data_IF_781039314500
#
_entry.id   IF_781039314500
#
_cell.length_a   1.000
_cell.length_b   1.000
_cell.length_c   1.000
_cell.angle_alpha   90.00
_cell.angle_beta   90.00
_cell.angle_gamma   90.00
#
_symmetry.space_group_name_H-M   'P 1'
#
loop_
_entity.id
_entity.type
_entity.pdbx_description
1 polymer ?
#
# COMPACT_ATOMS: atom_id res chain seq x y z
N UNK A 1 31.61 10.36 66.24
CA UNK A 1 30.80 10.14 65.61
C UNK A 1 29.78 8.84 66.09
N UNK A 2 28.89 8.54 66.12
CA UNK A 2 28.14 7.61 66.66
C UNK A 2 28.24 6.59 66.15
N UNK A 3 28.36 5.23 66.15
CA UNK A 3 28.18 3.93 65.65
C UNK A 3 27.06 3.63 64.99
N UNK A 4 25.62 4.19 65.81
CA UNK A 4 24.32 4.43 65.69
C UNK A 4 23.98 4.55 63.81
N UNK A 5 25.03 5.99 64.12
CA UNK A 5 24.47 6.76 62.96
C UNK A 5 24.97 6.17 61.43
N UNK A 6 25.87 5.81 61.31
CA UNK A 6 26.77 4.20 60.59
C UNK A 6 25.78 3.14 59.96
N UNK A 7 25.31 2.34 61.16
CA UNK A 7 24.70 1.23 60.92
C UNK A 7 23.14 1.81 60.38
N UNK A 8 22.63 2.84 61.35
CA UNK A 8 20.88 3.35 60.49
C UNK A 8 21.32 4.07 59.03
N UNK A 9 22.36 4.34 58.21
CA UNK A 9 22.31 4.58 56.93
C UNK A 9 22.85 3.49 56.14
N UNK A 10 23.38 2.28 56.80
CA UNK A 10 23.97 0.83 56.09
C UNK A 10 21.94 0.43 56.00
N UNK A 11 21.27 0.41 57.06
CA UNK A 11 20.18 -0.29 56.90
C UNK A 11 19.48 0.08 55.50
N UNK A 12 19.35 1.30 55.88
CA UNK A 12 18.26 2.15 54.83
C UNK A 12 19.10 1.91 53.27
N UNK A 13 20.66 1.77 53.35
CA UNK A 13 21.06 1.49 51.70
C UNK A 13 20.49 0.16 51.62
N UNK A 14 20.66 -0.74 52.48
CA UNK A 14 20.30 -2.51 52.02
C UNK A 14 18.87 -2.36 52.21
N UNK A 15 17.96 -1.57 52.69
CA UNK A 15 16.28 -1.74 52.15
C UNK A 15 15.88 -0.99 50.83
N UNK A 16 16.71 -0.28 50.23
CA UNK A 16 16.74 0.64 48.69
C UNK A 16 17.24 -0.01 47.45
N UNK A 17 18.04 -1.39 48.02
CA UNK A 17 18.69 -2.32 47.05
C UNK A 17 17.94 -2.98 46.43
N UNK A 18 16.56 -3.43 47.15
CA UNK A 18 15.60 -4.59 46.32
C UNK A 18 14.29 -3.53 45.68
N UNK A 19 14.53 -2.40 45.86
CA UNK A 19 13.57 -1.22 45.52
C UNK A 19 13.89 -0.99 44.50
N UNK A 20 15.87 -1.04 43.99
CA UNK A 20 16.44 -0.73 43.19
C UNK A 20 16.54 -1.40 42.14
N UNK A 21 16.21 -2.97 42.39
CA UNK A 21 16.38 -4.07 41.71
C UNK A 21 14.76 -4.60 41.09
N UNK A 22 14.10 -4.12 42.10
CA UNK A 22 12.44 -4.33 41.32
C UNK A 22 12.04 -3.35 40.07
N UNK A 23 12.68 -1.77 40.45
CA UNK A 23 12.63 -0.85 39.84
C UNK A 23 13.32 -1.02 38.21
N UNK A 24 14.31 -1.64 38.39
CA UNK A 24 14.87 -2.44 37.25
C UNK A 24 14.69 -3.19 36.09
N UNK A 25 13.95 -4.21 36.83
CA UNK A 25 13.23 -5.57 36.37
C UNK A 25 11.90 -5.10 35.54
N UNK A 26 10.99 -4.42 36.41
CA UNK A 26 10.00 -3.96 36.64
C UNK A 26 10.16 -2.99 34.75
N UNK A 27 11.29 -2.03 34.95
CA UNK A 27 11.57 -1.00 33.84
C UNK A 27 11.81 -2.19 32.05
N UNK A 28 12.44 -3.07 32.64
CA UNK A 28 12.65 -4.22 31.91
C UNK A 28 11.59 -4.73 31.17
N UNK A 29 10.93 -5.13 31.92
CA UNK A 29 9.30 -5.97 31.60
C UNK A 29 8.57 -5.08 30.68
N UNK A 30 8.51 -3.77 31.18
CA UNK A 30 7.29 -2.51 30.64
C UNK A 30 8.11 -2.70 29.09
N UNK A 31 9.74 -2.14 29.52
CA UNK A 31 10.05 -1.91 27.67
C UNK A 31 9.86 -3.10 26.95
N UNK A 32 10.19 -4.14 27.29
CA UNK A 32 10.15 -5.21 26.38
C UNK A 32 8.32 -5.05 25.99
N UNK A 33 7.46 -5.51 26.49
CA UNK A 33 6.47 -4.90 26.19
C UNK A 33 5.82 -4.12 25.66
N UNK A 34 6.35 -2.97 25.44
CA UNK A 34 6.12 -1.91 24.62
C UNK A 34 6.60 -2.34 23.44
N UNK A 35 8.14 -2.89 23.23
CA UNK A 35 8.46 -2.94 21.95
C UNK A 35 7.96 -4.16 21.31
N UNK A 36 7.18 -4.90 22.02
CA UNK A 36 6.65 -6.45 21.41
C UNK A 36 4.98 -5.48 20.58
N UNK A 37 4.51 -4.65 21.53
CA UNK A 37 3.33 -3.98 20.60
C UNK A 37 3.95 -3.44 19.75
N UNK A 38 4.91 -2.37 19.66
CA UNK A 38 5.30 -1.62 18.47
C UNK A 38 5.21 -2.21 17.47
N UNK A 39 6.12 -3.48 17.28
CA UNK A 39 6.54 -4.71 16.63
C UNK A 39 4.99 -5.20 16.21
N UNK A 40 4.20 -5.46 16.77
CA UNK A 40 2.77 -5.98 16.40
C UNK A 40 2.29 -5.24 15.25
N UNK A 41 1.76 -3.72 16.23
CA UNK A 41 1.51 -2.71 15.46
C UNK A 41 2.00 -2.14 13.91
N UNK A 42 3.47 -2.34 14.10
CA UNK A 42 4.28 -2.18 12.70
C UNK A 42 4.51 -3.22 11.76
N UNK A 43 4.29 -4.84 12.21
CA UNK A 43 4.17 -5.77 11.55
C UNK A 43 2.58 -5.77 10.74
N UNK A 44 2.06 -5.42 11.35
CA UNK A 44 0.37 -5.57 11.18
C UNK A 44 -0.23 -4.33 10.13
N UNK A 45 1.06 -2.80 10.21
CA UNK A 45 0.75 -2.05 8.93
C UNK A 45 1.40 -2.51 8.08
N UNK A 46 2.57 -3.08 8.29
CA UNK A 46 3.24 -3.26 6.90
C UNK A 46 2.62 -4.51 5.80
N UNK A 47 1.77 -5.52 6.25
CA UNK A 47 0.71 -6.65 6.14
C UNK A 47 0.05 -5.98 5.62
N UNK A 48 -0.69 -5.02 6.15
CA UNK A 48 -1.76 -4.35 5.33
C UNK A 48 -1.55 -3.69 4.24
N UNK A 49 0.08 -3.11 4.44
CA UNK A 49 0.74 -2.20 2.94
C UNK A 49 0.79 -2.99 1.82
N UNK A 50 1.35 -4.46 1.95
CA UNK A 50 1.39 -5.76 1.28
C UNK A 50 0.30 -5.97 0.20
N UNK A 51 -0.96 -6.27 1.44
CA UNK A 51 -1.96 -6.39 0.79
C UNK A 51 -2.86 -5.58 0.03
N UNK A 52 -2.61 -4.87 0.08
CA UNK A 52 -3.49 -3.16 -0.85
C UNK A 52 -2.28 -3.22 -2.25
N UNK A 53 -1.43 -3.86 -2.02
CA UNK A 53 -0.13 -3.63 -3.42
C UNK A 53 -0.31 -4.73 -4.11
N UNK A 54 -0.39 -5.93 -3.79
CA UNK A 54 -0.86 -6.93 -4.44
C UNK A 54 -2.19 -6.78 -5.18
N UNK A 55 -3.52 -6.55 -4.42
CA UNK A 55 -4.59 -6.13 -4.75
C UNK A 55 -4.26 -4.73 -6.21
N UNK A 56 -3.83 -4.16 -5.95
CA UNK A 56 -3.27 -2.78 -7.11
C UNK A 56 -2.86 -3.55 -8.32
N UNK A 57 -1.56 -4.21 -7.98
CA UNK A 57 -0.98 -4.99 -9.39
C UNK A 57 -2.04 -6.10 -9.97
N UNK A 58 -2.78 -6.95 -9.10
CA UNK A 58 -3.79 -7.84 -9.77
C UNK A 58 -5.00 -6.86 -10.23
N UNK A 59 -5.33 -5.68 -9.79
CA UNK A 59 -6.11 -4.99 -11.17
C UNK A 59 -5.94 -4.51 -11.96
N UNK A 60 -4.22 -3.76 -11.80
CA UNK A 60 -3.18 -3.61 -13.01
C UNK A 60 -3.34 -4.07 -14.50
N UNK A 61 -2.98 -5.47 -13.79
CA UNK A 61 -3.06 -6.53 -15.31
C UNK A 61 -4.98 -7.09 -15.68
N UNK A 62 -5.83 -6.83 -14.64
CA UNK A 62 -7.08 -6.96 -14.73
C UNK A 62 -7.57 -5.52 -16.05
N UNK A 63 -6.69 -4.61 -15.50
CA UNK A 63 -7.27 -3.23 -16.74
C UNK A 63 -6.46 -3.49 -17.46
N UNK A 64 -4.97 -4.31 -17.98
CA UNK A 64 -4.19 -4.55 -19.27
C UNK A 64 -5.04 -5.39 -20.21
N UNK A 65 -6.22 -6.57 -19.28
CA UNK A 65 -6.63 -7.75 -20.11
C UNK A 65 -7.84 -6.51 -20.71
N UNK A 66 -8.51 -5.92 -20.28
CA UNK A 66 -9.70 -5.44 -20.28
C UNK A 66 -9.74 -4.53 -21.39
N UNK A 67 -8.87 -3.90 -21.44
CA UNK A 67 -8.36 -2.82 -22.49
C UNK A 67 -7.97 -3.54 -23.91
N UNK A 68 -7.52 -4.55 -23.65
CA UNK A 68 -6.68 -5.54 -25.18
C UNK A 68 -8.26 -5.94 -25.80
N UNK A 69 -9.06 -5.84 -24.96
CA UNK A 69 -10.37 -6.75 -25.37
C UNK A 69 -11.62 -5.43 -26.47
N UNK A 70 -11.29 -4.40 -25.36
CA UNK A 70 -11.97 -3.65 -25.53
C UNK A 70 -11.13 -2.44 -26.75
N UNK A 71 -9.98 -2.59 -26.96
CA UNK A 71 -9.65 -1.85 -28.07
C UNK A 71 -9.46 -3.04 -29.45
N UNK A 72 -9.56 -4.19 -29.31
CA UNK A 72 -9.72 -4.97 -30.57
C UNK A 72 -11.04 -4.86 -30.85
N UNK A 73 -11.90 -4.86 -30.12
CA UNK A 73 -13.79 -4.41 -30.53
C UNK A 73 -13.40 -3.52 -31.10
N UNK A 74 -12.94 -2.23 -30.78
CA UNK A 74 -13.29 -0.97 -30.98
C UNK A 74 -12.10 -0.72 -32.65
N UNK A 75 -11.27 -2.05 -32.78
CA UNK A 75 -10.70 -1.68 -34.21
C UNK A 75 -11.07 -2.25 -35.13
N UNK A 76 -12.13 -3.04 -34.55
CA UNK A 76 -13.06 -4.37 -35.37
C UNK A 76 -14.50 -3.08 -35.92
N UNK A 77 -14.39 -2.54 -34.83
CA UNK A 77 -15.80 -2.06 -35.54
C UNK A 77 -15.23 -0.03 -36.22
N UNK A 78 -14.06 0.57 -35.95
CA UNK A 78 -14.10 1.37 -37.01
C UNK A 78 -13.77 0.45 -38.20
N UNK A 79 -13.10 -0.38 -38.55
CA UNK A 79 -12.87 -1.12 -39.83
C UNK A 79 -14.03 -1.44 -40.41
N UNK A 80 -14.98 -1.53 -39.86
CA UNK A 80 -16.13 -2.23 -40.58
C UNK A 80 -17.28 -1.15 -40.61
N UNK A 81 -17.45 -0.20 -39.77
CA UNK A 81 -18.36 0.92 -40.08
C UNK A 81 -18.18 1.93 -40.08
N UNK A 82 -16.76 2.36 -40.16
CA UNK A 82 -15.89 3.87 -40.51
C UNK A 82 -14.65 3.63 -41.22
N UNK A 83 -14.61 2.67 -41.96
CA UNK A 83 -13.37 2.35 -43.27
C UNK A 83 -13.08 3.36 -43.78
N UNK A 84 -13.62 4.48 -44.46
CA UNK A 84 -12.89 6.03 -44.62
C UNK A 84 -12.15 6.66 -43.36
N UNK A 85 -12.63 6.77 -42.27
CA UNK A 85 -11.99 7.15 -40.99
C UNK A 85 -10.87 6.25 -40.73
N UNK A 86 -11.01 5.29 -40.47
CA UNK A 86 -9.54 3.94 -40.59
C UNK A 86 -8.85 4.04 -41.50
N UNK A 87 -9.08 4.47 -43.08
CA UNK A 87 -7.73 4.26 -43.40
C UNK A 87 -6.96 5.36 -43.16
N UNK A 88 -7.68 6.70 -42.80
CA UNK A 88 -7.21 7.66 -43.45
C UNK A 88 -6.42 7.77 -41.67
N UNK A 89 -6.75 7.23 -40.20
CA UNK A 89 -6.24 7.13 -39.41
C UNK A 89 -4.76 6.52 -39.61
N UNK A 90 -4.97 4.96 -40.51
CA UNK A 90 -3.46 4.27 -40.55
C UNK A 90 -2.60 4.66 -41.37
N UNK A 91 -3.02 5.85 -42.47
CA UNK A 91 -2.15 6.75 -43.29
C UNK A 91 -1.31 8.20 -41.89
N UNK A 92 -2.24 8.23 -41.26
CA UNK A 92 -1.54 9.13 -40.02
C UNK A 92 -0.58 8.59 -39.63
N UNK A 93 -0.87 7.36 -38.96
CA UNK A 93 0.43 6.79 -37.93
C UNK A 93 0.90 5.85 -38.95
N UNK A 94 1.21 5.89 -40.14
CA UNK A 94 1.66 5.00 -40.92
C UNK A 94 1.80 3.46 -40.94
N UNK A 95 0.99 2.44 -40.25
CA UNK A 95 0.98 1.29 -39.27
C UNK A 95 0.24 1.11 -39.23
N UNK A 96 -0.64 0.17 -39.25
CA UNK A 96 -1.70 -0.62 -38.38
C UNK A 96 -1.51 -0.96 -37.21
N UNK A 97 -0.42 -1.65 -36.99
CA UNK A 97 0.15 -1.99 -35.49
C UNK A 97 -0.08 -0.60 -34.67
N UNK A 98 0.74 0.28 -35.24
CA UNK A 98 0.51 1.92 -34.66
C UNK A 98 -0.40 1.70 -34.29
N UNK A 99 -1.88 1.61 -35.05
CA UNK A 99 -3.22 2.43 -34.82
C UNK A 99 -3.88 1.53 -33.53
N UNK A 100 -3.11 0.44 -33.86
CA UNK A 100 -4.09 -0.38 -32.57
C UNK A 100 -3.14 -0.52 -31.70
N UNK A 101 -1.94 0.27 -31.34
CA UNK A 101 -1.02 0.22 -30.21
C UNK A 101 -1.63 1.60 -29.31
N UNK A 102 -2.33 2.80 -30.48
CA UNK A 102 -2.48 4.23 -29.73
C UNK A 102 -4.32 3.64 -29.15
N UNK A 103 -5.20 2.66 -29.95
CA UNK A 103 -6.61 2.44 -29.35
C UNK A 103 -6.16 1.70 -27.67
N UNK A 104 -5.26 1.36 -27.98
CA UNK A 104 -4.78 0.31 -26.56
C UNK A 104 -4.69 0.94 -25.59
N UNK A 105 -3.69 1.91 -25.94
CA UNK A 105 -3.10 3.35 -24.92
C UNK A 105 -4.38 3.72 -24.37
N UNK A 106 -5.15 4.03 -25.78
CA UNK A 106 -6.82 5.35 -25.37
C UNK A 106 -7.68 4.85 -24.18
N UNK A 107 -7.81 3.10 -25.12
CA UNK A 107 -8.61 2.04 -23.99
C UNK A 107 -8.06 2.13 -22.37
N UNK A 108 -6.60 1.90 -22.36
CA UNK A 108 -5.96 1.22 -20.90
C UNK A 108 -6.35 2.96 -20.33
N UNK A 109 -6.01 4.11 -20.73
CA UNK A 109 -6.08 5.14 -20.12
C UNK A 109 -7.63 5.22 -19.51
N UNK A 110 -8.56 5.31 -20.49
CA UNK A 110 -9.91 4.89 -20.33
C UNK A 110 -10.32 4.28 -19.21
N UNK A 111 -9.88 2.65 -19.17
CA UNK A 111 -10.66 2.00 -18.01
C UNK A 111 -9.66 2.36 -16.53
N UNK A 112 -8.66 2.51 -16.51
CA UNK A 112 -7.97 3.42 -15.36
C UNK A 112 -8.50 4.58 -15.05
N UNK A 113 -9.02 5.66 -15.48
CA UNK A 113 -9.97 6.53 -15.54
C UNK A 113 -11.23 6.18 -14.87
N UNK A 114 -11.86 5.44 -15.50
CA UNK A 114 -13.23 4.76 -14.73
C UNK A 114 -12.92 4.35 -13.48
N UNK A 115 -12.41 3.48 -13.30
CA UNK A 115 -11.45 2.67 -12.20
C UNK A 115 -11.73 3.78 -11.17
N UNK A 116 -10.46 5.04 -11.81
CA UNK A 116 -10.77 6.21 -10.22
C UNK A 116 -11.41 7.00 -9.53
N UNK A 117 -12.51 7.21 -11.00
CA UNK A 117 -13.96 7.32 -10.77
C UNK A 117 -14.77 6.41 -10.24
N UNK A 118 -14.67 5.53 -10.15
CA UNK A 118 -15.43 4.44 -9.37
C UNK A 118 -15.46 3.99 -7.71
N UNK A 119 -13.79 4.35 -7.79
CA UNK A 119 -13.21 4.58 -6.47
C UNK A 119 -13.28 5.70 -5.67
N UNK A 120 -13.40 7.17 -6.36
CA UNK A 120 -13.87 8.23 -6.12
C UNK A 120 -15.66 8.06 -5.08
N UNK A 121 -16.32 7.66 -6.15
CA UNK A 121 -17.56 7.81 -5.49
C UNK A 121 -18.04 6.60 -4.76
N UNK A 122 -17.15 5.58 -4.08
CA UNK A 122 -17.61 4.39 -3.58
C UNK A 122 -16.81 5.61 -1.81
N UNK A 123 -15.80 6.20 -1.74
CA UNK A 123 -15.16 7.09 -1.13
C UNK A 123 -16.04 8.25 -0.60
N UNK A 124 -16.97 8.66 -1.61
CA UNK A 124 -17.84 9.80 -1.20
C UNK A 124 -19.33 9.67 -1.02
N UNK A 125 -19.82 7.88 -0.98
CA UNK A 125 -21.19 7.70 -0.68
C UNK A 125 -21.08 7.26 0.39
N UNK A 126 -19.97 7.32 1.66
CA UNK A 126 -19.76 6.85 2.56
C UNK A 126 -19.53 8.18 3.90
#
# INVERSE_FOLDING_TARGET
>A
MSIDRMFSRELRRLERMPERAMYRQTRKFTRNSEKKVLEQFSAKKKVNRKKKIAKEVLWFFATIFLSVLISFMMFYFLGEFFPDAFISLVKILNSIITLYLFLFALCFVGVYFARAVSWALHTLGK
#
